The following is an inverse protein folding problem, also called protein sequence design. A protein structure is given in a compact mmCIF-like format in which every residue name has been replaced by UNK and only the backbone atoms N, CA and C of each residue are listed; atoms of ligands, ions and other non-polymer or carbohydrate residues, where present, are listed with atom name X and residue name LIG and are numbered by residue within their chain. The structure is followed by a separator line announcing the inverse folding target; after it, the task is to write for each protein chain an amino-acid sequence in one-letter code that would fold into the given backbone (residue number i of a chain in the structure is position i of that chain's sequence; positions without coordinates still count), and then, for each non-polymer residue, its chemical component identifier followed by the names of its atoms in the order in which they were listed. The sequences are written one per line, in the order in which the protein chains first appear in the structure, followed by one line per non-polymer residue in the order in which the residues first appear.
data_IF_775270436303
#
_entry.id   IF_775270436303
#
_cell.length_a   1.000
_cell.length_b   1.000
_cell.length_c   1.000
_cell.angle_alpha   90.00
_cell.angle_beta   90.00
_cell.angle_gamma   90.00
#
_symmetry.space_group_name_H-M   'P 1'
#
loop_
_entity.id
_entity.type
_entity.pdbx_description
1 polymer ?
#
# COMPACT_ATOMS: atom_id res chain seq x y z
N UNK A 1 38.37 -3.95 -32.82
CA UNK A 1 37.00 -4.62 -31.47
C UNK A 1 36.43 -3.93 -31.38
N UNK A 2 34.79 -4.36 -31.49
CA UNK A 2 33.43 -3.32 -31.41
C UNK A 2 33.10 -4.60 -30.17
N UNK A 3 32.35 -3.63 -29.39
CA UNK A 3 31.25 -4.46 -28.21
C UNK A 3 30.15 -3.67 -28.09
N UNK A 4 29.25 -4.48 -28.12
CA UNK A 4 27.91 -3.94 -27.91
C UNK A 4 27.45 -4.17 -26.21
N UNK A 5 27.40 -3.26 -25.66
CA UNK A 5 26.66 -3.42 -23.79
C UNK A 5 24.96 -3.68 -24.73
N UNK A 6 24.80 -4.44 -23.57
CA UNK A 6 23.03 -4.59 -23.31
C UNK A 6 22.49 -4.63 -21.29
N UNK A 7 21.69 -4.19 -21.68
CA UNK A 7 20.98 -3.59 -20.09
C UNK A 7 19.74 -4.98 -20.31
N UNK A 8 19.53 -5.08 -18.87
CA UNK A 8 18.22 -6.27 -19.04
C UNK A 8 16.53 -5.68 -19.01
N UNK A 9 16.65 -5.13 -17.69
CA UNK A 9 15.09 -4.15 -17.60
C UNK A 9 14.81 -3.17 -18.77
N UNK A 10 13.65 -2.78 -19.18
CA UNK A 10 13.55 -2.49 -20.60
C UNK A 10 13.99 -3.12 -21.80
N UNK A 11 14.75 -3.67 -21.74
CA UNK A 11 15.73 -4.13 -23.11
C UNK A 11 15.54 -5.62 -23.45
N UNK A 12 15.65 -6.34 -22.46
CA UNK A 12 15.27 -7.96 -22.34
C UNK A 12 13.89 -8.52 -21.82
N UNK A 13 13.48 -7.49 -20.46
CA UNK A 13 12.61 -7.92 -19.90
C UNK A 13 11.80 -6.92 -19.32
N UNK A 14 10.43 -6.61 -19.18
CA UNK A 14 9.49 -5.92 -18.40
C UNK A 14 9.48 -5.57 -17.17
N UNK A 15 9.15 -4.63 -16.54
CA UNK A 15 8.71 -4.41 -15.39
C UNK A 15 7.74 -4.82 -14.61
N UNK A 16 6.85 -4.90 -15.55
CA UNK A 16 5.54 -5.80 -14.96
C UNK A 16 5.57 -6.57 -14.45
N UNK A 17 5.84 -7.23 -13.81
CA UNK A 17 6.03 -8.46 -12.75
C UNK A 17 6.17 -7.63 -11.91
N UNK A 18 6.99 -6.60 -11.88
CA UNK A 18 7.23 -6.38 -10.24
C UNK A 18 5.70 -4.97 -10.04
N UNK A 19 5.08 -4.84 -10.42
CA UNK A 19 3.89 -4.14 -10.82
C UNK A 19 2.42 -5.33 -10.29
N UNK A 20 2.99 -6.05 -11.21
CA UNK A 20 2.06 -7.41 -10.45
C UNK A 20 2.60 -7.94 -9.13
N UNK A 21 3.15 -8.08 -8.15
CA UNK A 21 3.69 -8.93 -7.24
C UNK A 21 3.61 -7.53 -6.35
N UNK A 22 3.75 -5.93 -6.21
CA UNK A 22 3.40 -4.98 -5.53
C UNK A 22 1.88 -4.76 -5.25
N UNK A 23 1.20 -4.98 -6.51
CA UNK A 23 -0.81 -5.30 -6.29
C UNK A 23 -0.56 -6.50 -5.37
N UNK A 24 -0.37 -7.77 -5.41
CA UNK A 24 -0.45 -8.64 -4.83
C UNK A 24 -0.25 -8.44 -3.37
N UNK A 25 0.87 -7.73 -2.82
CA UNK A 25 1.40 -7.52 -1.89
C UNK A 25 0.70 -6.70 -0.67
N UNK A 26 -0.03 -5.76 -1.36
CA UNK A 26 -1.11 -5.10 -1.17
C UNK A 26 -2.31 -5.41 -1.01
N UNK A 27 -2.84 -6.50 -1.99
CA UNK A 27 -4.02 -7.21 -1.37
C UNK A 27 -3.95 -8.07 -0.39
N UNK A 28 -2.96 -9.13 -0.45
CA UNK A 28 -2.52 -10.02 0.53
C UNK A 28 -3.06 -9.12 2.27
N UNK A 29 -1.77 -8.25 2.11
CA UNK A 29 -2.03 -7.43 3.51
C UNK A 29 -3.31 -7.13 4.01
N UNK A 30 -4.42 -6.95 3.15
CA UNK A 30 -5.34 -6.21 3.19
C UNK A 30 -6.22 -7.30 3.65
N UNK A 31 -6.54 -8.54 2.58
CA UNK A 31 -7.98 -8.99 2.69
C UNK A 31 -6.87 -10.59 3.00
N UNK A 32 -6.10 -11.21 3.07
CA UNK A 32 -5.89 -12.35 3.85
C UNK A 32 -5.53 -12.30 5.84
N UNK A 33 -6.16 -13.49 5.88
CA UNK A 33 -6.71 -13.68 7.73
C UNK A 33 -4.93 -13.71 8.24
N UNK A 34 -3.93 -14.05 7.53
CA UNK A 34 -2.76 -14.02 7.96
C UNK A 34 -2.46 -12.37 8.57
N UNK A 35 -2.88 -11.37 7.75
CA UNK A 35 -2.69 -10.42 8.26
C UNK A 35 -3.77 -9.28 8.98
N UNK A 36 -4.77 -8.73 7.89
CA UNK A 36 -5.79 -7.59 8.30
C UNK A 36 -7.47 -8.58 8.06
N UNK A 37 -7.32 -9.38 7.33
CA UNK A 37 -8.15 -10.02 6.84
C UNK A 37 -9.76 -9.51 6.65
N UNK A 38 -9.64 -8.66 5.89
CA UNK A 38 -10.74 -8.07 5.20
C UNK A 38 -11.58 -8.86 4.46
N UNK A 39 -10.94 -9.88 3.95
CA UNK A 39 -11.60 -10.73 3.30
C UNK A 39 -11.31 -12.36 3.13
N UNK A 40 -11.01 -12.60 3.73
CA UNK A 40 -10.29 -13.80 4.48
C UNK A 40 -10.87 -15.27 3.63
N UNK A 41 -11.84 -15.08 2.75
CA UNK A 41 -12.18 -15.97 1.46
C UNK A 41 -11.10 -16.13 -0.08
N UNK A 42 -10.96 -15.18 -0.12
CA UNK A 42 -9.85 -14.95 -1.05
C UNK A 42 -8.73 -15.58 -0.64
N UNK A 43 -8.10 -16.56 -2.44
CA UNK A 43 -7.18 -17.65 -2.08
C UNK A 43 -5.74 -17.08 -3.44
N UNK A 44 -4.74 -16.65 -2.07
CA UNK A 44 -3.49 -16.20 -3.06
C UNK A 44 -2.96 -17.94 -3.73
N UNK A 45 -3.62 -18.95 -3.05
CA UNK A 45 -2.76 -20.21 -4.14
C UNK A 45 -2.94 -20.18 -5.23
N UNK A 46 -2.06 -20.46 -6.26
CA UNK A 46 -2.29 -21.26 -8.26
C UNK A 46 -3.09 -19.83 -8.49
N UNK A 47 -3.02 -18.27 -8.31
CA UNK A 47 -3.59 -17.63 -8.91
C UNK A 47 -3.43 -17.53 -10.52
N UNK A 48 -3.61 -17.13 -11.37
CA UNK A 48 -3.80 -17.31 -13.00
C UNK A 48 -3.16 -15.32 -13.25
N UNK A 49 -2.89 -15.51 -14.25
CA UNK A 49 -2.41 -14.18 -14.72
C UNK A 49 -3.57 -13.14 -14.89
N UNK A 50 -4.77 -13.71 -15.64
CA UNK A 50 -5.58 -12.57 -15.36
C UNK A 50 -6.56 -12.24 -14.16
N UNK A 51 -5.93 -13.21 -12.97
CA UNK A 51 -6.15 -13.27 -11.78
C UNK A 51 -5.75 -11.99 -11.28
N UNK A 52 -4.55 -12.19 -11.32
CA UNK A 52 -3.24 -10.97 -11.10
C UNK A 52 -3.50 -10.00 -11.27
N UNK A 53 -3.57 -9.90 -13.18
CA UNK A 53 -3.89 -8.90 -13.58
C UNK A 53 -4.97 -7.78 -13.01
N UNK A 54 -6.86 -8.56 -12.74
CA UNK A 54 -7.49 -7.97 -11.78
C UNK A 54 -7.16 -7.26 -10.49
N UNK A 55 -6.13 -7.77 -9.42
CA UNK A 55 -5.97 -7.44 -8.66
C UNK A 55 -5.18 -6.38 -8.80
N UNK A 56 -4.24 -6.32 -10.02
CA UNK A 56 -3.57 -4.92 -10.05
C UNK A 56 -4.72 -4.22 -10.82
N UNK A 57 -5.20 -3.97 -11.53
CA UNK A 57 -6.54 -2.73 -12.00
C UNK A 57 -7.25 -2.75 -10.55
N UNK A 58 -7.63 -3.26 -9.83
CA UNK A 58 -8.29 -2.75 -8.65
C UNK A 58 -7.29 -2.12 -7.48
N UNK A 59 -6.36 -2.39 -7.23
CA UNK A 59 -4.93 -2.04 -6.24
C UNK A 59 -4.68 -1.16 -6.93
N UNK A 60 -3.75 -0.36 -8.15
CA UNK A 60 -3.49 0.46 -8.75
C UNK A 60 -4.44 1.04 -9.40
N UNK A 61 -5.83 1.06 -9.62
CA UNK A 61 -6.53 2.11 -9.70
C UNK A 61 -6.19 2.00 -11.61
N UNK A 62 -6.39 0.63 -12.56
CA UNK A 62 -5.92 0.96 -13.84
C UNK A 62 -4.69 1.65 -14.09
N UNK A 63 -3.39 1.18 -13.04
CA UNK A 63 -1.92 1.68 -13.02
C UNK A 63 -1.85 3.37 -12.65
N UNK A 64 -3.28 3.78 -12.60
CA UNK A 64 -3.29 5.76 -12.50
C UNK A 64 -2.22 5.86 -11.29
N UNK A 65 -2.90 5.11 -10.13
CA UNK A 65 -1.92 5.60 -8.84
C UNK A 65 -0.17 5.24 -9.09
N UNK A 66 0.27 3.98 -10.06
CA UNK A 66 1.46 4.30 -10.29
C UNK A 66 1.85 5.19 -11.35
N UNK A 67 1.46 5.52 -12.54
CA UNK A 67 1.52 6.61 -13.26
C UNK A 67 1.93 7.94 -12.46
N UNK A 68 0.76 8.18 -11.47
CA UNK A 68 1.17 9.65 -10.05
C UNK A 68 2.59 9.52 -9.20
N UNK A 69 2.34 8.04 -8.66
CA UNK A 69 3.93 7.99 -8.15
C UNK A 69 5.16 8.18 -8.80
N UNK A 70 5.40 7.36 -9.89
CA UNK A 70 6.29 7.44 -10.92
C UNK A 70 6.16 9.28 -11.13
N UNK A 71 5.64 9.81 -11.65
CA UNK A 71 5.25 11.16 -11.87
C UNK A 71 5.88 11.80 -10.58
N UNK A 72 5.80 11.98 -9.22
CA UNK A 72 6.34 12.11 -7.90
C UNK A 72 7.76 11.93 -8.19
N UNK A 73 8.15 10.72 -8.60
CA UNK A 73 9.52 10.33 -8.75
C UNK A 73 9.79 9.32 -7.60
N UNK A 74 8.76 8.80 -7.13
CA UNK A 74 8.94 7.47 -6.60
C UNK A 74 9.01 5.99 -7.27
N UNK A 75 10.00 5.71 -7.22
CA UNK A 75 10.43 4.66 -8.69
C UNK A 75 10.54 3.07 -7.63
N UNK A 76 10.55 2.75 -6.42
CA UNK A 76 11.13 1.60 -6.09
C UNK A 76 9.47 0.87 -5.70
N UNK A 77 9.31 -0.01 -6.44
CA UNK A 77 8.42 -0.79 -5.72
C UNK A 77 7.76 -1.01 -4.57
N UNK A 78 8.95 -1.11 -3.70
CA UNK A 78 9.08 -1.48 -2.02
C UNK A 78 7.95 0.09 -1.70
N UNK A 79 8.64 1.19 -1.77
CA UNK A 79 7.99 2.66 -1.42
C UNK A 79 6.65 2.92 -2.54
N UNK A 80 6.42 2.30 -3.31
CA UNK A 80 5.07 2.60 -3.71
C UNK A 80 3.83 1.71 -3.18
N UNK A 81 4.33 0.12 -3.43
CA UNK A 81 3.12 -0.56 -2.59
C UNK A 81 2.78 -0.13 -1.16
N UNK A 82 4.14 0.31 -0.60
CA UNK A 82 4.29 0.89 1.14
C UNK A 82 3.21 2.18 1.01
N UNK A 83 3.27 2.88 0.29
CA UNK A 83 2.09 4.19 0.62
C UNK A 83 0.98 4.22 0.18
N UNK A 84 0.83 2.83 -0.81
CA UNK A 84 -0.52 2.58 -0.68
C UNK A 84 -1.62 1.81 0.58
N UNK A 85 -0.43 0.59 0.26
CA UNK A 85 -0.83 -0.22 2.24
C UNK A 85 -1.11 1.11 3.10
N UNK A 86 -0.34 1.88 3.50
CA UNK A 86 -0.11 3.32 4.75
C UNK A 86 -1.29 3.78 4.28
N UNK A 87 -1.81 4.41 3.08
CA UNK A 87 -3.36 5.13 3.26
C UNK A 87 -4.53 4.20 3.52
N UNK A 88 -4.50 3.02 3.00
CA UNK A 88 -5.00 2.02 3.63
C UNK A 88 -5.60 1.49 4.47
N UNK A 89 -4.57 1.34 5.65
CA UNK A 89 -4.39 1.22 6.75
C UNK A 89 -5.10 1.77 7.98
N UNK A 90 -4.21 4.26 7.22
CA UNK A 90 -4.39 4.58 8.36
C UNK A 90 -6.38 4.80 7.53
N UNK A 91 -6.97 4.77 6.59
CA UNK A 91 -7.97 4.75 6.45
C UNK A 91 -9.15 3.27 7.82
N UNK A 92 -8.73 2.54 7.47
CA UNK A 92 -9.18 1.31 8.86
C UNK A 92 -8.54 2.04 10.15
N UNK A 93 -7.69 2.50 10.27
CA UNK A 93 -7.36 2.86 12.61
C UNK A 93 -8.22 4.24 12.41
N UNK A 94 -9.48 4.81 11.46
CA UNK A 94 -10.02 5.69 11.79
C UNK A 94 -11.74 5.20 12.39
N UNK A 95 -11.50 3.68 12.25
CA UNK A 95 -12.84 2.39 12.78
C UNK A 95 -12.23 2.03 14.10
N UNK A 96 -11.33 2.70 14.62
CA UNK A 96 -10.92 2.29 15.84
C UNK A 96 -10.91 3.22 16.96
N UNK A 97 -11.53 2.77 18.45
CA UNK A 97 -11.19 3.45 19.33
C UNK A 97 -10.14 4.65 19.69
N UNK A 98 -10.29 5.46 20.30
CA UNK A 98 -8.96 5.70 20.87
C UNK A 98 -7.65 5.39 21.90
N UNK A 99 -8.56 4.13 22.71
CA UNK A 99 -7.98 3.33 23.13
C UNK A 99 -6.62 2.36 22.51
N UNK A 100 -7.85 1.76 21.34
CA UNK A 100 -7.58 0.27 20.12
C UNK A 100 -6.26 1.03 19.53
N UNK A 101 -6.68 2.25 19.32
CA UNK A 101 -5.70 3.22 18.26
C UNK A 101 -4.33 3.51 18.83
N UNK A 102 -4.25 3.90 20.00
CA UNK A 102 -2.80 3.94 20.74
C UNK A 102 -2.19 3.27 21.16
N UNK A 103 -2.53 1.60 20.82
CA UNK A 103 -2.12 0.32 20.91
C UNK A 103 -1.45 -0.09 19.63
N UNK A 104 -2.20 0.36 18.59
CA UNK A 104 -2.35 0.16 17.42
C UNK A 104 -1.01 0.64 17.12
N UNK A 105 -0.68 1.88 17.02
CA UNK A 105 0.47 3.11 16.55
C UNK A 105 1.06 2.99 18.07
N UNK A 106 1.92 2.33 18.60
CA UNK A 106 3.04 1.82 19.51
C UNK A 106 3.98 1.25 18.83
N UNK A 107 5.13 2.06 18.36
CA UNK A 107 5.87 1.07 17.68
C UNK A 107 6.91 -0.25 18.32
N UNK A 108 6.64 -0.18 19.62
CA UNK A 108 7.90 -1.33 20.67
C UNK A 108 6.72 -2.15 20.54
N UNK A 109 5.73 -2.50 20.04
CA UNK A 109 4.41 -3.45 19.81
C UNK A 109 4.36 -3.98 18.55
N UNK A 110 4.08 -2.69 17.51
CA UNK A 110 3.75 -3.39 16.41
C UNK A 110 4.16 -4.60 15.66
N UNK A 111 3.26 -5.34 15.36
CA UNK A 111 3.91 -6.31 14.55
C UNK A 111 2.52 -7.13 13.85
N UNK A 112 2.74 -8.20 13.30
CA UNK A 112 1.89 -9.12 12.16
C UNK A 112 0.14 -9.12 12.85
N UNK A 113 0.33 -9.44 14.69
CA UNK A 113 -0.55 -9.73 15.18
C UNK A 113 -1.25 -7.96 15.62
N UNK A 114 -0.38 -6.77 15.23
CA UNK A 114 -1.23 -5.55 15.69
C UNK A 114 -2.07 -5.14 14.13
N UNK A 115 -1.96 -5.97 12.97
CA UNK A 115 -2.71 -6.05 11.56
C UNK A 115 -4.21 -7.22 11.62
N UNK A 116 -3.96 -8.15 12.49
CA UNK A 116 -5.18 -8.87 12.60
C UNK A 116 -5.99 -7.95 13.74
N UNK A 117 -5.29 -7.47 14.81
CA UNK A 117 -6.03 -6.80 15.48
C UNK A 117 -7.07 -5.32 15.17
N UNK A 118 -6.40 -4.79 13.91
CA UNK A 118 -7.22 -3.96 13.16
C UNK A 118 -8.32 -4.35 12.97
N UNK A 119 -8.58 -5.42 12.15
CA UNK A 119 -9.15 -6.36 11.07
C UNK A 119 -10.48 -6.99 12.06
N UNK A 120 -9.67 -7.36 13.17
CA UNK A 120 -10.87 -8.04 14.13
C UNK A 120 -12.00 -7.03 15.15
N UNK A 121 -11.13 -5.38 14.82
CA UNK A 121 -11.83 -4.13 15.40
C UNK A 121 -12.85 -3.31 14.52
N UNK A 122 -12.92 -3.77 13.39
CA UNK A 122 -13.63 -2.87 12.32
C UNK A 122 -14.61 -3.46 11.94
N UNK A 123 -15.57 -3.11 11.69
CA UNK A 123 -16.75 -3.73 10.79
C UNK A 123 -17.25 -3.07 9.46
N UNK A 124 -17.77 -3.47 8.56
CA UNK A 124 -18.44 -2.90 7.38
C UNK A 124 -17.62 -2.40 6.41
N UNK A 125 -16.37 -2.14 6.81
CA UNK A 125 -15.25 -1.21 5.99
C UNK A 125 -15.36 -1.35 4.51
N UNK A 126 -15.95 -1.10 3.65
CA UNK A 126 -15.60 -0.62 2.03
C UNK A 126 -14.53 -0.14 1.62
N UNK A 127 -13.14 -0.52 0.89
CA UNK A 127 -12.30 0.57 0.91
C UNK A 127 -12.00 0.66 -0.78
N UNK A 128 -12.09 2.47 -0.36
CA UNK A 128 -11.86 3.11 -1.92
C UNK A 128 -10.36 2.88 -2.36
N UNK A 129 -10.19 2.10 -3.27
CA UNK A 129 -9.00 1.86 -4.11
C UNK A 129 -8.44 2.96 -4.53
N UNK A 130 -9.24 3.65 -4.86
CA UNK A 130 -8.55 5.59 -5.80
C UNK A 130 -8.49 6.47 -4.76
N UNK A 131 -8.74 6.07 -3.24
CA UNK A 131 -8.33 6.99 -1.99
C UNK A 131 -6.62 7.66 -2.29
N UNK A 132 -6.13 6.75 -2.54
CA UNK A 132 -4.83 6.79 -2.69
C UNK A 132 -4.12 7.96 -4.24
N UNK A 133 -5.15 8.03 -4.71
CA UNK A 133 -4.77 9.15 -6.22
C UNK A 133 -5.33 10.72 -5.39
N UNK A 134 -6.63 10.59 -4.49
CA UNK A 134 -6.83 11.91 -3.99
C UNK A 134 -5.65 12.32 -2.70
N UNK A 135 -5.22 11.20 -1.94
CA UNK A 135 -3.96 11.99 -1.62
C UNK A 135 -2.76 12.47 -2.46
N UNK A 136 -2.44 11.41 -3.87
CA UNK A 136 -0.98 11.74 -4.38
C UNK A 136 -1.40 13.68 -5.04
N UNK A 137 -2.91 14.23 -4.99
CA UNK A 137 -2.67 15.42 -5.98
C UNK A 137 -2.14 16.61 -4.97
N UNK A 138 -2.25 16.37 -3.74
CA UNK A 138 -1.56 17.21 -2.69
C UNK A 138 0.03 17.17 -2.27
N UNK A 139 0.58 16.38 -3.03
CA UNK A 139 1.87 15.89 -2.58
C UNK A 139 2.69 16.59 -3.47
N UNK A 140 4.14 17.14 -3.33
CA UNK A 140 4.98 18.04 -4.37
C UNK A 140 5.77 16.56 -4.36
N UNK A 141 6.72 16.76 -5.82
CA UNK A 141 7.42 15.55 -5.91
C UNK A 141 8.68 14.91 -5.02
N UNK A 142 9.66 14.04 -5.09
CA UNK A 142 10.19 13.16 -4.38
C UNK A 142 10.30 12.95 -3.22
N UNK A 143 11.09 11.57 -2.76
CA UNK A 143 10.45 10.27 -2.32
C UNK A 143 10.28 11.15 -0.44
N UNK A 144 10.91 11.48 -0.23
CA UNK A 144 11.10 12.38 1.32
C UNK A 144 10.16 13.74 1.23
N UNK A 145 9.79 14.10 0.29
CA UNK A 145 8.11 15.10 0.16
C UNK A 145 7.09 14.02 0.12
N UNK A 146 6.78 13.01 -0.35
CA UNK A 146 5.82 11.84 -0.18
C UNK A 146 5.47 11.50 1.47
N UNK A 147 6.93 11.15 2.04
CA UNK A 147 6.44 10.44 3.53
C UNK A 147 6.08 11.71 4.20
N UNK A 148 6.89 12.43 3.73
CA UNK A 148 6.66 13.71 4.83
C UNK A 148 4.76 14.58 4.85
N UNK A 149 4.34 13.83 3.81
CA UNK A 149 2.95 14.61 2.97
C UNK A 149 1.97 13.29 4.20
N UNK A 150 3.07 11.97 3.85
CA UNK A 150 2.43 10.78 4.34
C UNK A 150 1.85 10.98 5.59
N UNK A 151 3.34 10.96 6.88
CA UNK A 151 2.76 11.34 8.47
C UNK A 151 1.79 12.62 8.71
N UNK A 152 2.11 13.68 7.53
CA UNK A 152 1.20 14.61 7.58
C UNK A 152 -0.24 14.11 7.95
N UNK A 153 -0.36 13.24 6.78
CA UNK A 153 -1.59 12.64 6.24
C UNK A 153 -2.44 12.05 7.70
N UNK A 154 -1.53 10.67 7.97
CA UNK A 154 -1.91 10.28 9.34
C UNK A 154 -2.40 10.74 10.87
N UNK A 155 -1.42 12.03 10.82
CA UNK A 155 -1.41 12.74 12.08
C UNK A 155 -3.15 13.32 12.14
N UNK A 156 -3.07 13.87 11.04
CA UNK A 156 -4.31 14.79 10.47
C UNK A 156 -5.93 13.98 10.79
N UNK A 157 -5.58 12.62 10.03
CA UNK A 157 -6.72 11.58 9.99
C UNK A 157 -6.79 10.57 11.08
N UNK A 158 -6.14 10.69 12.25
CA UNK A 158 -6.19 9.48 13.05
C UNK A 158 -6.15 10.76 14.53
N UNK A 159 -6.00 12.00 14.41
CA UNK A 159 -6.12 12.58 15.54
C UNK A 159 -4.80 12.53 16.19
N UNK A 160 -3.47 12.79 15.99
CA UNK A 160 -2.57 11.58 17.00
C UNK A 160 -1.55 12.33 16.49
N UNK A 161 -0.21 12.62 17.78
CA UNK A 161 1.34 13.06 17.34
C UNK A 161 1.80 11.92 17.53
N UNK A 162 1.57 10.98 17.13
CA UNK A 162 2.42 9.41 17.44
C UNK A 162 2.73 9.14 15.84
N UNK A 163 3.96 9.26 15.47
CA UNK A 163 3.88 8.90 14.02
C UNK A 163 4.84 7.37 13.78
N UNK A 164 4.45 6.48 15.02
CA UNK A 164 5.28 5.20 15.16
C UNK A 164 5.17 4.06 14.02
N UNK A 165 4.11 4.33 12.81
CA UNK A 165 3.80 3.67 11.95
C UNK A 165 4.31 3.98 10.97
N UNK A 166 4.91 5.47 10.37
CA UNK A 166 5.21 5.97 8.70
C UNK A 166 7.18 6.35 9.18
#
# INVERSE_FOLDING_TARGET
MKSVLFDVDGVFLSEERCFDVSALTVYEMLMSKDYIGLDPSVQFEGLTDSQITEIRNIVFYNDEILTKLKSLGLNSNWDMLFIVVAIHFIKLCQGLSNDQLSDVLNPKQFNQNTLAFVGEHISNVTLDFSAPLAFLDGVSSGKDNIYKSLVTYASEHLNTTENGII
#
